data_IF_120943693670
#
_entry.id   IF_120943693670
#
_cell.length_a   1.000
_cell.length_b   1.000
_cell.length_c   1.000
_cell.angle_alpha   90.00
_cell.angle_beta   90.00
_cell.angle_gamma   90.00
#
_symmetry.space_group_name_H-M   'P 1'
#
loop_
_entity.id
_entity.type
_entity.pdbx_description
1 polymer ?
#
# COMPACT_ATOMS: atom_id res chain seq x y z
N UNK A 1 3.90 -0.96 0.97
CA UNK A 1 2.95 -0.47 0.46
C UNK A 1 2.71 -0.81 -0.88
N UNK A 2 1.77 -1.06 -1.90
CA UNK A 2 1.87 -0.99 -3.38
C UNK A 2 0.65 -0.12 -3.52
N UNK A 3 0.15 1.14 -3.93
CA UNK A 3 -0.63 1.61 -4.49
C UNK A 3 -0.85 1.00 -5.61
N UNK A 4 -2.58 0.65 -5.77
CA UNK A 4 -2.88 -0.39 -7.11
C UNK A 4 -4.58 -0.02 -7.92
N UNK A 5 -4.89 1.42 -6.95
CA UNK A 5 -5.45 2.08 -7.58
C UNK A 5 -5.63 3.41 -6.84
N UNK A 6 -6.35 4.26 -8.11
CA UNK A 6 -6.27 5.80 -6.92
C UNK A 6 -5.09 7.06 -7.16
N UNK A 7 -5.52 7.85 -5.94
CA UNK A 7 -4.10 8.84 -5.79
C UNK A 7 -4.70 9.54 -4.40
N UNK A 8 -3.68 9.46 -3.78
CA UNK A 8 -3.83 10.39 -1.97
C UNK A 8 -2.40 10.58 -1.78
N UNK A 9 -2.44 10.58 -0.22
CA UNK A 9 -1.23 10.42 0.42
C UNK A 9 -1.40 9.79 1.62
N UNK A 10 -0.24 9.72 1.82
CA UNK A 10 0.12 8.68 3.55
C UNK A 10 1.03 9.55 4.20
N UNK A 11 0.78 10.16 5.37
CA UNK A 11 1.36 11.20 5.82
C UNK A 11 2.13 12.40 5.30
N UNK A 12 1.23 12.80 4.36
CA UNK A 12 1.20 14.30 3.44
C UNK A 12 2.74 13.89 1.91
N UNK A 13 3.56 12.43 2.37
CA UNK A 13 3.73 11.97 0.82
C UNK A 13 2.40 11.31 -0.22
N UNK A 14 2.98 11.80 -1.31
CA UNK A 14 1.76 11.36 -2.18
C UNK A 14 2.01 10.17 -2.79
N UNK A 15 0.95 9.70 -2.80
CA UNK A 15 0.57 8.02 -3.66
C UNK A 15 -0.18 8.59 -4.97
N UNK A 16 0.14 7.50 -6.06
CA UNK A 16 -0.40 7.47 -7.23
C UNK A 16 -0.22 5.99 -7.82
N UNK A 17 -1.40 5.55 -8.24
CA UNK A 17 -1.24 4.63 -9.34
C UNK A 17 -1.58 5.35 -10.71
N UNK A 18 -0.49 5.03 -11.31
CA UNK A 18 -0.15 5.63 -12.98
C UNK A 18 -1.23 4.95 -13.67
N UNK A 19 -1.76 5.96 -14.82
CA UNK A 19 -2.19 4.56 -15.71
C UNK A 19 -1.25 4.65 -16.86
N UNK A 20 -0.33 5.02 -17.08
CA UNK A 20 0.94 5.21 -18.03
C UNK A 20 2.20 5.80 -17.34
N UNK A 21 3.22 4.93 -17.70
CA UNK A 21 4.58 4.96 -17.36
C UNK A 21 5.27 4.76 -18.31
N UNK A 22 6.30 5.86 -18.62
CA UNK A 22 7.45 5.43 -19.71
C UNK A 22 8.57 5.07 -19.09
N UNK A 23 9.95 4.74 -19.54
CA UNK A 23 11.15 4.54 -19.54
C UNK A 23 11.75 5.57 -18.77
N UNK A 24 12.43 5.20 -17.56
CA UNK A 24 13.06 6.09 -16.77
C UNK A 24 12.04 7.54 -15.93
N UNK A 25 10.51 6.85 -16.31
CA UNK A 25 9.34 7.70 -15.40
C UNK A 25 9.63 7.29 -13.90
N UNK A 26 9.81 7.96 -12.84
CA UNK A 26 9.61 7.75 -11.18
C UNK A 26 8.08 7.40 -10.97
N UNK A 27 7.32 6.52 -10.07
CA UNK A 27 6.57 6.77 -9.67
C UNK A 27 6.11 6.66 -8.41
N UNK A 28 4.87 6.98 -8.12
CA UNK A 28 4.58 7.49 -6.65
C UNK A 28 3.84 5.99 -6.02
N UNK A 29 3.47 4.82 -6.21
CA UNK A 29 2.69 3.74 -6.47
C UNK A 29 3.68 2.61 -5.18
N UNK A 30 4.84 3.05 -4.78
CA UNK A 30 5.16 2.21 -3.95
C UNK A 30 6.33 3.01 -2.49
N UNK A 31 5.88 2.90 -1.44
CA UNK A 31 5.96 3.23 -0.10
C UNK A 31 6.61 2.57 0.81
N UNK A 32 7.83 2.65 1.40
CA UNK A 32 8.06 1.64 2.59
C UNK A 32 8.01 2.66 3.71
N UNK A 33 7.56 1.83 4.83
CA UNK A 33 7.13 2.55 5.98
C UNK A 33 8.19 1.55 7.28
N UNK A 34 8.72 2.45 7.50
CA UNK A 34 9.65 2.01 8.62
C UNK A 34 8.55 1.56 10.02
N UNK A 35 9.82 1.23 10.85
CA UNK A 35 8.76 0.80 12.05
C UNK A 35 8.37 2.42 13.32
N UNK A 36 8.93 3.23 13.39
CA UNK A 36 9.08 4.82 14.01
C UNK A 36 7.80 4.74 12.98
N UNK A 37 7.67 5.03 11.45
CA UNK A 37 6.53 5.40 11.33
C UNK A 37 5.17 5.03 11.45
N UNK A 38 5.24 3.43 11.41
CA UNK A 38 4.47 2.40 11.78
C UNK A 38 3.75 2.68 13.28
N UNK A 39 4.91 2.70 14.10
CA UNK A 39 4.65 3.23 15.48
C UNK A 39 3.45 4.25 16.14
N UNK A 40 4.27 5.29 15.13
CA UNK A 40 3.63 6.78 15.20
C UNK A 40 2.26 6.90 15.24
N UNK A 41 1.49 5.89 13.46
CA UNK A 41 0.64 5.66 13.05
C UNK A 41 0.35 6.59 11.76
N UNK A 42 -0.32 5.86 10.86
CA UNK A 42 -0.62 6.67 9.39
C UNK A 42 -1.42 6.80 9.55
N UNK A 43 -1.54 8.11 8.59
CA UNK A 43 -3.12 8.70 7.79
C UNK A 43 -2.75 8.70 6.75
N UNK A 44 -3.90 7.86 6.01
CA UNK A 44 -4.33 8.07 4.46
C UNK A 44 -5.60 8.58 4.31
N UNK A 45 -5.04 9.85 2.90
CA UNK A 45 -6.27 10.39 2.57
C UNK A 45 -6.31 10.25 0.92
N UNK A 46 -7.64 9.97 0.99
CA UNK A 46 -8.25 9.53 -0.40
C UNK A 46 -8.37 10.67 -1.10
N UNK A 47 -7.89 11.84 -2.01
CA UNK A 47 -7.92 13.11 -2.79
C UNK A 47 -9.03 13.19 -3.32
N UNK A 48 -9.26 11.51 -4.71
CA UNK A 48 -10.42 11.68 -5.35
C UNK A 48 -11.81 11.25 -4.89
N UNK A 49 -12.58 12.33 -5.55
CA UNK A 49 -14.10 12.60 -5.15
C UNK A 49 -14.76 11.45 -5.94
N UNK A 50 -14.01 10.66 -6.60
CA UNK A 50 -14.85 9.83 -7.81
C UNK A 50 -14.32 8.39 -7.48
N UNK A 51 -12.66 7.93 -7.24
CA UNK A 51 -12.00 6.83 -7.29
C UNK A 51 -11.69 6.42 -6.02
N UNK A 52 -11.61 5.17 -5.64
CA UNK A 52 -11.03 4.88 -4.70
C UNK A 52 -9.49 4.62 -4.80
N UNK A 53 -9.14 4.71 -3.22
CA UNK A 53 -7.32 4.75 -2.89
C UNK A 53 -7.64 3.02 -2.62
N UNK A 54 -7.34 2.46 -3.32
CA UNK A 54 -6.62 0.77 -3.17
C UNK A 54 -5.27 0.60 -2.85
N UNK A 55 -4.74 0.50 -1.64
CA UNK A 55 -3.32 0.14 -0.83
C UNK A 55 -3.18 -1.34 -0.79
N UNK A 56 -2.28 -1.91 -1.30
CA UNK A 56 -1.77 -3.42 -0.84
C UNK A 56 -0.80 -3.29 0.24
N UNK A 57 -0.92 -4.06 1.22
CA UNK A 57 -0.25 -4.02 2.80
C UNK A 57 0.43 -4.86 2.70
N UNK A 58 1.95 -4.77 2.82
CA UNK A 58 2.97 -5.99 2.94
C UNK A 58 3.63 -5.70 4.40
N UNK A 59 3.24 -6.56 5.12
CA UNK A 59 3.73 -6.85 6.06
C UNK A 59 5.35 -7.67 6.58
N UNK A 60 5.93 -7.63 7.29
CA UNK A 60 7.62 -8.50 7.55
C UNK A 60 6.85 -9.49 7.88
N UNK A 61 7.68 -10.88 8.22
CA UNK A 61 7.34 -12.29 8.55
C UNK A 61 6.83 -11.94 10.28
N UNK A 62 6.32 -12.93 10.77
CA UNK A 62 5.43 -12.68 12.51
C UNK A 62 4.77 -11.61 12.73
N UNK A 63 4.52 -10.50 11.99
CA UNK A 63 3.44 -9.45 12.25
C UNK A 63 2.03 -9.81 12.78
N UNK A 64 1.62 -10.74 12.24
CA UNK A 64 0.27 -11.25 12.35
C UNK A 64 0.39 -12.69 12.95
N UNK A 65 -0.66 -13.34 14.34
CA UNK A 65 -0.66 -14.54 14.62
C UNK A 65 -1.47 -15.10 14.13
N UNK A 66 -2.20 -14.38 13.16
CA UNK A 66 -3.61 -15.43 12.25
C UNK A 66 -3.53 -15.36 10.80
N UNK A 67 -2.32 -15.80 10.42
CA UNK A 67 -1.79 -15.92 9.36
C UNK A 67 -2.19 -17.35 8.83
N UNK A 68 -2.78 -17.67 7.81
CA UNK A 68 -3.01 -18.72 6.96
C UNK A 68 -2.04 -19.56 6.60
N UNK A 69 -1.88 -20.60 6.91
CA UNK A 69 -0.08 -21.77 6.69
C UNK A 69 -0.10 -21.82 5.03
N UNK A 70 0.80 -21.89 4.86
CA UNK A 70 1.72 -21.82 3.63
C UNK A 70 0.79 -23.32 3.05
N UNK A 71 -0.16 -23.08 2.03
CA UNK A 71 -0.87 -24.32 1.42
C UNK A 71 -2.76 -24.54 1.68
N UNK A 72 -2.86 -23.43 2.78
CA UNK A 72 -4.39 -23.27 3.15
C UNK A 72 -5.72 -23.42 2.14
N UNK A 73 -5.10 -22.34 1.00
CA UNK A 73 -5.96 -22.58 -0.31
C UNK A 73 -6.45 -24.13 -0.33
N UNK A 74 -6.06 -25.20 -0.01
CA UNK A 74 -6.14 -26.10 -1.09
C UNK A 74 -7.67 -27.23 0.49
N UNK A 75 -7.87 -26.20 1.41
CA UNK A 75 -8.89 -27.14 2.63
C UNK A 75 -10.15 -26.97 1.66
N UNK A 76 -10.62 -27.38 0.72
CA UNK A 76 -12.44 -28.18 0.78
C UNK A 76 -13.20 -28.79 1.93
#
# INVERSE_FOLDING_TARGET
LIVVQGSGRVNGLTLDCPKLIRFHELTQDEVFVTDIAARAGLRFENESATEDLVILRYFGPDVHDDLPEVGDHHHD
#
